data_IF_525830381359
#
_entry.id   IF_525830381359
#
_cell.length_a   1.000
_cell.length_b   1.000
_cell.length_c   1.000
_cell.angle_alpha   90.00
_cell.angle_beta   90.00
_cell.angle_gamma   90.00
#
_symmetry.space_group_name_H-M   'P 1'
#
loop_
_entity.id
_entity.type
_entity.pdbx_description
1 polymer ?
#
# COMPACT_ATOMS: atom_id res chain seq x y z
N UNK A 1 25.67 73.86 -23.66
CA UNK A 1 25.64 73.07 -24.70
C UNK A 1 26.27 71.78 -23.90
N UNK A 2 25.33 71.08 -22.75
CA UNK A 2 25.98 70.13 -22.59
C UNK A 2 24.96 68.81 -22.75
N UNK A 3 25.76 67.80 -23.41
CA UNK A 3 25.16 66.54 -23.60
C UNK A 3 25.26 65.77 -22.61
N UNK A 4 23.72 65.40 -22.45
CA UNK A 4 23.39 64.32 -21.37
C UNK A 4 23.64 62.65 -21.98
N UNK A 5 24.13 61.92 -21.28
CA UNK A 5 24.30 60.56 -21.73
C UNK A 5 23.16 60.10 -20.89
N UNK A 6 22.73 59.24 -21.49
CA UNK A 6 21.37 58.35 -21.60
C UNK A 6 22.55 57.06 -21.17
N UNK A 7 22.43 56.50 -19.92
CA UNK A 7 22.68 55.14 -19.18
C UNK A 7 21.21 53.90 -19.72
N UNK A 8 21.77 53.63 -20.68
CA UNK A 8 20.82 51.82 -21.09
C UNK A 8 20.71 51.01 -19.97
N UNK A 9 20.04 51.34 -19.02
CA UNK A 9 20.52 50.12 -18.22
C UNK A 9 19.72 48.61 -18.73
N UNK A 10 20.58 47.89 -18.89
CA UNK A 10 20.38 46.56 -19.66
C UNK A 10 19.25 45.76 -18.54
N UNK A 11 18.28 45.73 -19.36
CA UNK A 11 16.87 44.53 -18.87
C UNK A 11 17.19 43.18 -18.75
N UNK A 12 17.92 42.49 -17.53
CA UNK A 12 18.37 41.49 -17.66
C UNK A 12 16.79 40.36 -17.99
N UNK A 13 16.74 39.40 -18.80
CA UNK A 13 15.57 39.19 -19.11
C UNK A 13 14.93 38.05 -18.10
N UNK A 14 14.42 38.07 -16.90
CA UNK A 14 13.68 37.40 -16.33
C UNK A 14 12.82 36.17 -16.89
N UNK A 15 12.73 36.09 -17.84
CA UNK A 15 11.65 35.43 -18.99
C UNK A 15 13.04 33.80 -18.59
N UNK A 16 14.28 33.68 -18.91
CA UNK A 16 15.24 32.46 -18.98
C UNK A 16 14.62 32.03 -18.24
N UNK A 17 15.04 32.61 -17.00
CA UNK A 17 15.26 31.49 -15.72
C UNK A 17 13.69 30.60 -15.42
N UNK A 18 12.61 31.94 -15.40
CA UNK A 18 11.42 31.11 -15.40
C UNK A 18 11.35 30.21 -16.12
N UNK A 19 11.54 30.19 -17.11
CA UNK A 19 11.16 28.92 -18.42
C UNK A 19 11.78 27.93 -18.29
N UNK A 20 12.91 27.90 -18.10
CA UNK A 20 13.90 26.86 -17.32
C UNK A 20 12.99 26.01 -15.86
N UNK A 21 12.89 26.87 -15.18
CA UNK A 21 12.53 26.73 -13.65
C UNK A 21 11.20 25.68 -14.27
N UNK A 22 10.03 26.28 -14.95
CA UNK A 22 8.96 25.64 -15.40
C UNK A 22 9.31 24.19 -16.19
N UNK A 23 10.10 24.05 -17.13
CA UNK A 23 11.08 22.79 -17.64
C UNK A 23 11.64 21.82 -16.65
N UNK A 24 12.39 21.85 -15.84
CA UNK A 24 12.77 21.03 -15.13
C UNK A 24 11.64 20.85 -13.87
N UNK A 25 10.59 21.49 -13.65
CA UNK A 25 9.81 21.08 -13.00
C UNK A 25 8.38 20.29 -13.93
N UNK A 26 8.15 20.50 -15.00
CA UNK A 26 7.77 19.29 -16.21
C UNK A 26 8.36 18.20 -15.99
N UNK A 27 9.71 18.38 -16.12
CA UNK A 27 10.58 16.98 -16.95
C UNK A 27 10.45 16.35 -14.92
N UNK A 28 11.24 16.87 -13.99
CA UNK A 28 10.39 16.51 -13.05
C UNK A 28 9.57 15.13 -12.50
N UNK A 29 7.80 16.14 -12.76
CA UNK A 29 7.19 15.57 -12.76
C UNK A 29 6.47 14.63 -14.07
N UNK A 30 7.28 14.77 -15.18
CA UNK A 30 7.08 13.40 -15.87
C UNK A 30 8.01 12.25 -15.79
N UNK A 31 9.15 12.50 -14.97
CA UNK A 31 10.05 11.34 -14.48
C UNK A 31 8.95 11.12 -12.99
N UNK A 32 8.75 11.69 -12.60
CA UNK A 32 7.89 11.12 -11.12
C UNK A 32 6.56 10.51 -11.33
N UNK A 33 5.97 10.88 -12.28
CA UNK A 33 4.75 10.16 -12.90
C UNK A 33 5.75 8.86 -13.74
N UNK A 34 6.22 8.63 -14.67
CA UNK A 34 6.79 7.70 -14.99
C UNK A 34 7.23 6.42 -13.97
N UNK A 35 7.94 7.04 -12.77
CA UNK A 35 8.73 6.46 -12.01
C UNK A 35 7.23 5.72 -10.94
N UNK A 36 6.24 6.33 -11.18
CA UNK A 36 4.87 5.76 -10.21
C UNK A 36 3.83 5.27 -10.93
N UNK A 37 3.61 5.18 -12.65
CA UNK A 37 2.98 4.13 -13.39
C UNK A 37 2.23 2.63 -12.73
N UNK A 38 2.96 1.78 -12.18
CA UNK A 38 2.62 0.46 -11.51
C UNK A 38 2.17 1.14 -10.01
N UNK A 39 1.72 1.90 -10.03
CA UNK A 39 0.76 2.23 -8.43
C UNK A 39 -0.38 2.12 -8.91
N UNK A 40 -0.94 2.38 -10.69
CA UNK A 40 -2.55 2.02 -11.21
C UNK A 40 -2.30 1.03 -11.87
N UNK A 41 -1.99 0.23 -11.77
CA UNK A 41 -1.73 -1.07 -12.55
C UNK A 41 -1.89 -2.11 -11.28
N UNK A 42 -2.71 -2.78 -12.13
CA UNK A 42 -3.46 -4.26 -11.01
C UNK A 42 -2.52 -4.98 -10.20
N UNK A 43 -2.27 -5.26 -9.45
CA UNK A 43 -1.29 -6.28 -8.63
C UNK A 43 -2.06 -6.99 -7.37
N UNK A 44 -1.41 -8.05 -7.37
CA UNK A 44 -1.79 -8.79 -6.45
C UNK A 44 -0.82 -8.64 -4.84
N UNK A 45 -0.78 -9.52 -4.01
CA UNK A 45 -0.65 -9.09 -2.75
C UNK A 45 -0.17 -10.36 -1.94
N UNK A 46 1.43 -10.18 -2.10
CA UNK A 46 2.12 -11.63 -1.51
C UNK A 46 2.38 -11.23 -0.07
N UNK A 47 2.54 -12.48 0.51
CA UNK A 47 3.30 -11.97 2.11
C UNK A 47 4.69 -13.08 2.19
N UNK A 48 5.55 -12.23 3.45
CA UNK A 48 6.59 -13.27 4.07
C UNK A 48 6.84 -13.21 5.14
N UNK A 49 7.20 -13.64 6.05
CA UNK A 49 8.07 -13.00 7.50
C UNK A 49 8.89 -12.64 7.06
N UNK A 50 9.06 -11.61 8.40
CA UNK A 50 10.31 -10.45 8.25
C UNK A 50 11.43 -11.85 9.11
N UNK A 51 12.74 -10.36 8.73
CA UNK A 51 14.22 -11.62 9.31
C UNK A 51 14.13 -11.92 10.72
N UNK A 52 13.25 -10.81 11.63
CA UNK A 52 13.03 -11.22 12.85
C UNK A 52 12.23 -12.66 13.25
N UNK A 53 11.50 -12.72 12.58
CA UNK A 53 10.30 -14.25 13.04
C UNK A 53 11.15 -15.15 13.24
N UNK A 54 10.32 -15.73 14.15
CA UNK A 54 11.29 -17.24 14.37
C UNK A 54 10.97 -18.07 13.45
N UNK A 55 11.88 -19.02 13.16
CA UNK A 55 12.15 -20.14 12.60
C UNK A 55 10.79 -21.18 11.99
N UNK A 56 10.57 -21.88 12.94
CA UNK A 56 9.45 -22.53 12.89
C UNK A 56 8.02 -21.58 12.31
N UNK A 57 7.94 -20.35 12.35
CA UNK A 57 6.96 -19.56 11.90
C UNK A 57 7.53 -19.26 10.14
N UNK A 58 8.33 -19.10 10.03
CA UNK A 58 9.17 -18.68 8.55
C UNK A 58 8.98 -20.28 7.71
N UNK A 59 8.76 -21.27 8.26
CA UNK A 59 8.69 -22.63 7.01
C UNK A 59 7.75 -22.36 7.35
N UNK A 60 6.36 -22.30 7.61
CA UNK A 60 4.56 -22.22 6.95
C UNK A 60 4.47 -21.12 6.48
N UNK A 61 5.17 -20.19 6.11
CA UNK A 61 4.93 -19.25 4.99
C UNK A 61 5.77 -18.83 4.33
N UNK A 62 5.23 -20.12 3.40
CA UNK A 62 5.56 -20.44 2.21
C UNK A 62 4.79 -20.18 0.98
N UNK A 63 4.77 -19.00 0.21
CA UNK A 63 4.24 -18.98 -1.50
C UNK A 63 2.57 -18.61 -0.90
N UNK A 64 2.58 -17.27 0.24
CA UNK A 64 1.03 -17.08 0.74
C UNK A 64 0.50 -16.11 0.07
N UNK A 65 -0.66 -15.98 -0.16
CA UNK A 65 -1.24 -14.46 -0.71
C UNK A 65 -2.06 -14.16 0.33
N UNK A 66 -2.16 -12.68 0.03
CA UNK A 66 -3.55 -12.27 0.61
C UNK A 66 -4.71 -12.49 0.28
N UNK A 67 -6.03 -12.84 0.51
CA UNK A 67 -6.84 -12.76 -0.04
C UNK A 67 -8.49 -12.12 1.13
N UNK A 68 -9.49 -11.59 0.76
CA UNK A 68 -10.42 -10.80 0.63
C UNK A 68 -11.54 -11.80 1.16
N UNK A 69 -12.00 -12.36 2.66
CA UNK A 69 -13.59 -12.67 3.01
C UNK A 69 -14.10 -11.87 3.84
N UNK A 70 -15.77 -12.05 3.70
CA UNK A 70 -16.51 -11.50 4.98
C UNK A 70 -15.76 -10.22 5.54
N UNK A 71 -15.55 -8.55 4.59
CA UNK A 71 -15.12 -7.81 4.78
C UNK A 71 -13.53 -7.49 5.07
N UNK A 72 -13.00 -9.01 4.96
CA UNK A 72 -11.65 -8.70 6.27
C UNK A 72 -10.64 -9.29 5.20
N UNK A 73 -9.51 -8.23 5.00
CA UNK A 73 -8.30 -9.28 4.80
C UNK A 73 -7.75 -10.42 5.40
N UNK A 74 -6.99 -11.25 4.63
CA UNK A 74 -6.51 -12.54 5.15
C UNK A 74 -5.01 -13.03 4.66
N UNK A 75 -4.27 -14.26 5.26
CA UNK A 75 -3.13 -14.69 4.41
C UNK A 75 -3.75 -15.86 4.66
N UNK A 76 -3.49 -16.22 3.41
CA UNK A 76 -4.08 -18.08 2.48
C UNK A 76 -2.69 -18.52 2.51
N UNK A 77 -2.45 -19.67 3.62
CA UNK A 77 -1.62 -20.15 3.74
C UNK A 77 -1.38 -21.48 2.96
N UNK A 78 -0.41 -22.09 1.90
CA UNK A 78 -0.55 -23.00 0.60
C UNK A 78 -1.40 -24.52 1.39
N UNK A 79 -1.60 -24.79 2.46
CA UNK A 79 -2.12 -25.76 2.90
C UNK A 79 -3.56 -25.62 3.22
N UNK A 80 -4.18 -24.34 3.17
CA UNK A 80 -5.72 -24.01 3.04
C UNK A 80 -6.33 -24.87 2.30
N UNK A 81 -7.56 -25.50 2.81
CA UNK A 81 -8.31 -26.67 2.70
C UNK A 81 -9.63 -26.12 2.51
N UNK A 82 -9.79 -24.98 2.87
CA UNK A 82 -11.79 -24.43 2.56
C UNK A 82 -12.15 -23.95 1.27
N UNK A 83 -12.65 -23.47 1.43
CA UNK A 83 -13.48 -22.41 0.05
C UNK A 83 -12.62 -21.95 -0.70
N UNK A 84 -12.46 -21.61 -2.25
CA UNK A 84 -12.18 -20.67 -2.93
C UNK A 84 -12.25 -19.07 -2.33
N UNK A 85 -11.15 -18.40 -1.79
CA UNK A 85 -11.21 -17.33 -1.55
C UNK A 85 -10.63 -16.10 -2.48
N UNK A 86 -11.28 -15.25 -2.75
CA UNK A 86 -11.01 -13.90 -3.62
C UNK A 86 -9.42 -13.51 -3.04
N UNK A 87 -8.43 -13.33 -4.19
CA UNK A 87 -7.63 -13.13 -3.63
C UNK A 87 -7.29 -11.88 -3.68
N UNK A 88 -6.65 -10.99 -2.95
CA UNK A 88 -6.71 -9.35 -3.55
C UNK A 88 -5.89 -8.91 -4.79
N UNK A 89 -6.65 -8.17 -5.60
CA UNK A 89 -6.35 -7.76 -7.03
C UNK A 89 -6.83 -6.41 -6.93
N UNK A 90 -5.77 -5.59 -6.58
CA UNK A 90 -5.84 -4.03 -6.67
C UNK A 90 -4.75 -3.05 -6.86
N UNK A 91 -5.13 -1.64 -6.89
CA UNK A 91 -4.20 -1.03 -6.84
C UNK A 91 -4.35 0.38 -6.02
N UNK A 92 -3.24 1.25 -5.96
CA UNK A 92 -3.59 2.64 -5.58
C UNK A 92 -4.47 3.66 -6.25
N UNK A 93 -5.26 4.34 -5.08
CA UNK A 93 -6.08 5.48 -5.74
C UNK A 93 -6.03 6.62 -4.85
N UNK A 94 -6.13 7.83 -5.45
CA UNK A 94 -6.16 9.05 -4.80
C UNK A 94 -7.69 8.57 -3.96
N UNK A 95 -7.35 8.95 -2.56
CA UNK A 95 -8.60 8.51 -1.33
C UNK A 95 -9.58 9.88 -2.01
N UNK A 96 -10.90 10.09 -1.67
CA UNK A 96 -11.31 10.95 -1.88
C UNK A 96 -11.87 12.09 -0.56
N UNK A 97 -11.53 13.30 -1.11
CA UNK A 97 -11.61 14.68 0.10
C UNK A 97 -10.30 14.69 0.95
N UNK A 98 -9.54 13.70 0.42
CA UNK A 98 -8.00 13.85 1.69
C UNK A 98 -6.42 14.21 0.73
N UNK A 99 -5.34 14.16 0.98
CA UNK A 99 -3.80 14.50 0.34
C UNK A 99 -3.31 13.33 0.38
N UNK A 100 -4.05 11.78 0.52
CA UNK A 100 -3.29 10.52 0.52
C UNK A 100 -3.99 9.92 -0.83
N UNK A 101 -2.83 8.55 -0.80
CA UNK A 101 -3.20 7.65 -1.56
C UNK A 101 -4.13 6.71 -0.59
N UNK A 102 -5.56 6.12 -1.00
CA UNK A 102 -6.33 4.56 -1.09
C UNK A 102 -5.97 3.62 -1.27
N UNK A 103 -6.03 2.37 -1.09
CA UNK A 103 -5.91 1.10 -1.80
C UNK A 103 -7.18 0.53 -1.97
N UNK A 104 -7.00 0.37 -3.03
CA UNK A 104 -8.65 -0.75 -3.52
C UNK A 104 -8.29 -2.27 -4.05
N UNK A 105 -9.14 -2.59 -3.63
CA UNK A 105 -9.65 -4.28 -4.43
C UNK A 105 -10.79 -4.65 -4.89
N UNK A 106 -10.87 -5.40 -6.07
CA UNK A 106 -11.55 -6.09 -6.39
C UNK A 106 -12.11 -7.16 -5.39
N UNK A 107 -13.48 -7.12 -5.82
CA UNK A 107 -14.10 -7.97 -4.37
C UNK A 107 -14.90 -9.56 -5.11
N UNK A 108 -15.15 -9.23 -6.50
CA UNK A 108 -15.47 -10.29 -7.38
C UNK A 108 -15.00 -9.74 -8.91
N UNK A 109 -14.99 -11.11 -9.84
CA UNK A 109 -14.37 -10.54 -10.93
C UNK A 109 -16.00 -10.49 -11.82
N UNK A 110 -16.98 -10.95 -11.86
CA UNK A 110 -18.05 -10.84 -12.47
C UNK A 110 -19.26 -10.53 -11.86
N UNK A 111 -19.89 -9.00 -11.84
CA UNK A 111 -19.10 -7.75 -12.32
C UNK A 111 -18.44 -7.51 -11.56
N UNK A 112 -17.18 -6.87 -11.45
CA UNK A 112 -16.24 -6.62 -10.61
C UNK A 112 -16.50 -5.51 -10.05
N UNK A 113 -16.29 -5.73 -8.73
CA UNK A 113 -16.47 -4.45 -7.83
C UNK A 113 -15.40 -4.49 -7.06
N UNK A 114 -15.14 -2.56 -6.92
CA UNK A 114 -13.66 -2.19 -6.32
C UNK A 114 -14.37 -1.81 -4.27
N UNK A 115 -13.42 -2.72 -3.74
CA UNK A 115 -13.54 -2.11 -2.14
C UNK A 115 -12.54 -1.41 -1.83
N UNK A 116 -12.71 -0.25 -0.66
CA UNK A 116 -11.77 0.64 -0.15
C UNK A 116 -10.77 -0.71 0.57
N UNK A 117 -9.66 -0.09 1.49
CA UNK A 117 -8.85 -1.02 2.01
C UNK A 117 -8.65 -0.50 2.75
N UNK A 118 -8.82 -0.32 4.33
CA UNK A 118 -8.53 0.29 5.15
C UNK A 118 -8.63 -0.78 6.55
N UNK A 119 -7.50 0.00 7.33
CA UNK A 119 -7.63 -0.42 9.33
C UNK A 119 -8.71 -0.17 9.90
N UNK A 120 -9.37 -1.24 10.51
CA UNK A 120 -10.39 -0.84 11.85
C UNK A 120 -9.21 -0.30 12.77
N UNK A 121 -9.81 0.20 13.34
CA UNK A 121 -8.93 1.13 14.55
C UNK A 121 -9.09 0.22 15.88
N UNK A 122 -10.28 -0.81 16.00
CA UNK A 122 -10.34 -1.44 17.32
C UNK A 122 -9.68 -2.56 17.54
N UNK A 123 -9.99 -3.37 16.72
CA UNK A 123 -9.27 -4.55 16.00
C UNK A 123 -7.45 -4.71 15.43
N UNK A 124 -7.58 -3.84 14.90
CA UNK A 124 -6.42 -3.31 13.84
C UNK A 124 -5.82 -4.64 12.84
N UNK A 125 -7.14 -5.07 12.35
CA UNK A 125 -6.99 -5.78 11.17
C UNK A 125 -7.04 -5.64 10.39
N UNK A 126 -6.85 -5.67 9.58
CA UNK A 126 -7.20 -4.78 7.82
C UNK A 126 -8.52 -5.72 7.32
N UNK A 127 -9.34 -4.57 6.68
CA UNK A 127 -10.98 -4.83 6.04
C UNK A 127 -10.97 -4.32 4.81
N UNK A 128 -11.81 -4.53 4.41
CA UNK A 128 -12.56 -3.90 3.10
C UNK A 128 -13.66 -3.60 2.86
N UNK A 129 -14.29 -2.85 2.40
CA UNK A 129 -15.44 -1.95 1.92
C UNK A 129 -15.97 -0.86 0.94
N UNK A 130 -16.95 -0.86 1.07
CA UNK A 130 -17.47 0.66 0.04
C UNK A 130 -16.99 1.58 0.93
N UNK A 131 -17.16 3.07 0.18
CA UNK A 131 -16.50 4.09 1.16
C UNK A 131 -17.09 4.38 2.14
N UNK A 132 -18.51 4.45 2.43
CA UNK A 132 -19.17 4.66 3.54
C UNK A 132 -18.52 3.70 4.97
N UNK A 133 -18.22 2.83 4.19
CA UNK A 133 -17.61 1.83 5.88
C UNK A 133 -16.35 2.11 5.93
N UNK A 134 -15.39 2.22 4.95
CA UNK A 134 -13.64 2.97 5.16
C UNK A 134 -13.49 4.02 6.09
N UNK A 135 -14.42 5.10 5.74
CA UNK A 135 -14.67 6.29 6.47
C UNK A 135 -15.13 6.07 8.33
N UNK A 136 -15.68 4.87 8.49
CA UNK A 136 -15.91 5.31 9.64
C UNK A 136 -14.03 4.25 10.59
N UNK A 137 -13.05 3.75 9.29
CA UNK A 137 -12.14 3.34 10.08
C UNK A 137 -10.87 4.33 9.31
N UNK A 138 -9.99 3.39 9.46
CA UNK A 138 -8.59 4.68 8.99
C UNK A 138 -8.12 4.13 7.49
N UNK A 139 -8.57 4.81 6.33
CA UNK A 139 -8.33 4.53 4.70
C UNK A 139 -6.99 4.82 4.48
N UNK A 140 -6.10 5.23 5.01
CA UNK A 140 -4.55 5.28 4.96
C UNK A 140 -4.01 6.33 5.66
N UNK A 141 -2.77 6.86 5.69
CA UNK A 141 -2.15 6.77 4.35
C UNK A 141 -1.83 5.70 3.62
N UNK A 142 -1.98 4.73 3.05
CA UNK A 142 -0.99 3.56 2.11
C UNK A 142 -0.02 4.10 1.09
N UNK A 143 0.92 3.50 1.10
CA UNK A 143 2.48 3.93 0.63
C UNK A 143 3.16 2.58 -0.31
N UNK A 144 4.12 2.42 -0.78
CA UNK A 144 4.99 1.84 -0.72
C UNK A 144 6.55 2.24 -1.05
N UNK A 145 7.29 1.02 -0.77
CA UNK A 145 8.72 1.21 -1.10
C UNK A 145 9.34 0.35 -2.06
N UNK A 146 10.32 1.00 -2.35
CA UNK A 146 10.89 0.56 -3.69
C UNK A 146 12.04 0.11 -3.57
N UNK A 147 12.67 -1.20 -2.68
CA UNK A 147 13.73 -2.36 -2.42
C UNK A 147 14.78 -1.84 -3.23
N UNK A 148 16.21 -2.21 -2.57
CA UNK A 148 17.54 -2.05 -4.03
C UNK A 148 17.41 -2.99 -4.80
N UNK A 149 16.91 -4.89 -4.24
CA UNK A 149 16.52 -5.56 -5.35
C UNK A 149 15.04 -5.01 -6.24
N UNK A 150 14.80 -4.23 -6.18
CA UNK A 150 13.35 -3.86 -7.20
C UNK A 150 12.19 -3.91 -6.72
N UNK A 151 12.15 -5.16 -5.57
CA UNK A 151 10.80 -5.65 -4.87
C UNK A 151 9.95 -4.49 -4.37
N UNK A 152 8.63 -4.09 -4.83
CA UNK A 152 8.02 -3.10 -4.35
C UNK A 152 6.85 -3.67 -2.66
N UNK A 153 7.40 -3.05 -2.06
CA UNK A 153 6.58 -3.61 -0.31
C UNK A 153 5.95 -2.44 -0.09
N UNK A 154 4.05 -3.03 0.18
CA UNK A 154 3.68 -1.95 0.68
C UNK A 154 3.68 -1.59 2.24
N UNK A 155 3.31 -0.43 2.68
CA UNK A 155 3.79 0.43 3.49
C UNK A 155 2.05 0.87 3.71
N UNK A 156 1.95 1.14 5.23
CA UNK A 156 0.78 2.05 6.13
C UNK A 156 1.32 3.37 6.77
N UNK A 157 1.05 4.01 6.53
CA UNK A 157 1.16 5.56 7.17
C UNK A 157 2.51 4.99 7.29
N UNK A 158 3.15 5.15 6.17
CA UNK A 158 5.07 4.88 5.99
C UNK A 158 5.84 3.58 6.12
N UNK A 159 5.27 2.52 6.98
CA UNK A 159 5.13 1.84 7.79
C UNK A 159 4.73 0.61 7.79
N UNK A 160 6.23 -0.50 7.92
CA UNK A 160 5.62 -1.51 7.41
C UNK A 160 5.59 -2.54 8.72
N UNK A 161 4.48 -2.48 9.44
CA UNK A 161 4.17 -3.06 10.78
C UNK A 161 2.92 -3.74 10.82
N UNK A 162 3.13 -4.48 9.22
CA UNK A 162 2.07 -5.81 8.50
C UNK A 162 2.29 -7.09 9.56
N UNK A 163 1.24 -8.09 10.39
CA UNK A 163 1.44 -8.67 11.40
C UNK A 163 0.15 -9.92 10.79
N UNK A 164 0.31 -11.27 10.58
CA UNK A 164 -0.55 -12.36 10.71
C UNK A 164 -0.88 -12.29 11.75
N UNK A 165 -2.48 -12.76 12.14
CA UNK A 165 -3.01 -13.55 13.66
C UNK A 165 -3.64 -14.84 13.34
N UNK A 166 -3.65 -15.93 14.03
CA UNK A 166 -3.85 -17.00 13.93
C UNK A 166 -5.22 -17.15 13.77
N UNK A 167 -5.99 -17.68 13.40
CA UNK A 167 -7.58 -18.09 13.21
C UNK A 167 -7.82 -19.25 13.33
N UNK A 168 -8.86 -19.49 14.35
CA UNK A 168 -9.42 -20.94 14.33
C UNK A 168 -9.64 -21.51 12.84
N UNK A 169 -9.41 -21.27 11.91
CA UNK A 169 -9.65 -21.82 10.50
C UNK A 169 -8.41 -22.13 10.10
N UNK A 170 -7.80 -23.61 10.46
CA UNK A 170 -6.27 -23.99 9.44
C UNK A 170 -5.82 -23.51 8.30
N UNK A 171 -4.89 -22.60 8.20
CA UNK A 171 -4.24 -22.31 6.80
C UNK A 171 -5.14 -20.68 6.68
N UNK A 172 -5.87 -20.39 7.38
CA UNK A 172 -6.49 -19.13 7.19
C UNK A 172 -5.75 -17.84 8.31
N UNK A 173 -5.00 -16.81 7.91
CA UNK A 173 -4.37 -16.13 9.10
C UNK A 173 -5.08 -14.64 9.09
N UNK A 174 -5.56 -14.15 9.84
CA UNK A 174 -6.12 -12.59 9.92
C UNK A 174 -4.77 -11.67 9.52
N UNK A 175 -5.13 -10.67 8.77
CA UNK A 175 -4.05 -9.80 8.33
C UNK A 175 -4.36 -8.45 9.17
N UNK A 176 -3.33 -8.00 9.77
CA UNK A 176 -3.18 -7.16 10.77
C UNK A 176 -2.18 -5.95 10.86
N UNK A 177 -2.58 -5.11 11.26
CA UNK A 177 -1.31 -3.86 11.59
C UNK A 177 -0.84 -3.21 12.76
N UNK A 178 0.49 -3.80 13.28
CA UNK A 178 0.97 -3.00 14.54
C UNK A 178 1.53 -1.68 14.25
N UNK A 179 -0.13 -0.76 15.02
CA UNK A 179 0.22 0.34 14.38
C UNK A 179 1.15 0.98 15.81
N UNK A 180 1.59 0.73 16.91
CA UNK A 180 2.22 1.13 18.08
C UNK A 180 3.44 0.17 18.45
N UNK A 181 4.50 -0.57 17.28
CA UNK A 181 4.99 -1.48 17.36
C UNK A 181 5.19 -2.08 18.60
N UNK A 182 3.75 -2.87 19.45
CA UNK A 182 3.81 -3.16 20.55
C UNK A 182 3.17 -5.12 20.50
N UNK A 183 3.67 -5.45 19.39
CA UNK A 183 3.63 -6.83 18.90
C UNK A 183 1.66 -7.06 19.09
N UNK A 184 0.89 -6.11 18.73
CA UNK A 184 -0.35 -5.87 18.96
C UNK A 184 -0.47 -6.24 20.35
N UNK A 185 -0.18 -6.25 21.14
CA UNK A 185 -0.64 -6.10 22.75
C UNK A 185 -2.06 -5.90 23.05
N UNK A 186 -2.69 -6.83 23.62
CA UNK A 186 -4.13 -6.51 24.14
C UNK A 186 -5.05 -7.17 23.24
N UNK A 187 -4.44 -6.73 21.83
CA UNK A 187 -5.20 -7.63 20.49
C UNK A 187 -5.26 -8.58 20.04
N UNK A 188 -4.29 -9.04 20.92
CA UNK A 188 -4.52 -10.93 20.19
C UNK A 188 -4.87 -11.94 21.55
N UNK A 189 -5.86 -12.56 21.05
CA UNK A 189 -6.20 -13.20 22.15
C UNK A 189 -5.31 -14.52 22.79
N UNK A 190 -4.78 -14.96 23.92
CA UNK A 190 -4.49 -16.04 24.80
C UNK A 190 -3.82 -17.52 24.02
N UNK A 191 -2.49 -17.26 23.66
CA UNK A 191 -3.06 -18.73 22.93
C UNK A 191 -2.74 -18.77 21.24
N UNK A 192 -2.84 -17.66 20.74
CA UNK A 192 -2.84 -17.51 19.56
C UNK A 192 -1.25 -16.95 18.91
N UNK A 193 -0.61 -17.27 17.92
CA UNK A 193 0.86 -17.46 17.58
C UNK A 193 0.25 -15.93 15.87
N UNK A 194 1.52 -15.14 16.71
CA UNK A 194 1.37 -14.24 16.05
C UNK A 194 2.84 -14.41 14.66
N UNK A 195 2.74 -13.54 13.39
CA UNK A 195 3.97 -13.51 12.77
C UNK A 195 4.24 -11.86 12.38
N UNK A 196 5.28 -11.23 12.71
CA UNK A 196 5.50 -9.89 11.80
C UNK A 196 5.63 -10.15 10.12
N UNK A 197 5.34 -9.42 9.27
CA UNK A 197 5.20 -9.78 7.87
C UNK A 197 5.45 -8.66 7.12
N UNK A 198 6.39 -8.74 5.67
CA UNK A 198 6.51 -8.32 4.54
C UNK A 198 5.25 -7.88 3.72
N UNK A 199 4.50 -7.15 3.32
CA UNK A 199 3.34 -7.28 2.12
C UNK A 199 4.41 -6.77 0.78
N UNK A 200 4.36 -7.79 -0.01
CA UNK A 200 4.83 -7.46 -1.44
C UNK A 200 4.16 -7.55 -2.62
N UNK A 201 4.16 -6.48 -3.21
CA UNK A 201 3.44 -5.99 -5.06
C UNK A 201 4.18 -7.40 -5.80
N UNK A 202 2.92 -7.92 -6.28
CA UNK A 202 3.44 -9.12 -7.68
C UNK A 202 2.07 -8.69 -8.54
N UNK A 203 2.83 -8.22 -9.93
CA UNK A 203 2.23 -8.20 -10.71
C UNK A 203 1.20 -8.73 -11.07
N UNK A 204 -0.56 -8.51 -11.25
CA UNK A 204 -1.17 -9.42 -11.77
C UNK A 204 -0.84 -9.76 -13.57
N UNK A 205 -1.02 -10.93 -13.60
CA UNK A 205 -0.90 -11.32 -14.84
C UNK A 205 -1.84 -10.68 -15.87
N UNK A 206 -1.40 -10.08 -17.11
CA UNK A 206 -2.54 -9.08 -17.89
C UNK A 206 -2.99 -10.54 -18.68
N UNK A 207 -4.57 -10.08 -18.71
CA UNK A 207 -5.64 -11.06 -19.46
C UNK A 207 -5.62 -10.51 -21.04
#
# INVERSE_FOLDING_TARGET
MVLGLIALAGTIPMTATAVLSLQDKAESTKKDGLKNEWKTERCHMRCRPTANSPKDRKDIFVNNHVVLRDGKLYVQLSYYLGEAIHPFSGYYLPYPDSNFEGLVSTISDNPPQLNWIYLDPESLQIWHGLRVEAEKGLPGPWGARVCADGEIRFLWDRWEGFMAIETEEQGLWALCFDRHDNGLKGKVEEGKRTVELELIRVEAEKE
#
